data_IF_663900872890
#
_entry.id   IF_663900872890
#
_cell.length_a   1.000
_cell.length_b   1.000
_cell.length_c   1.000
_cell.angle_alpha   90.00
_cell.angle_beta   90.00
_cell.angle_gamma   90.00
#
_symmetry.space_group_name_H-M   'P 1'
#
loop_
_entity.id
_entity.type
_entity.pdbx_description
1 polymer ?
#
# COMPACT_ATOMS: atom_id res chain seq x y z
N UNK A 1 2.48 -5.11 -12.95
CA UNK A 1 3.80 -5.74 -12.54
C UNK A 1 4.12 -4.75 -10.66
N UNK A 2 3.24 -4.66 -9.88
CA UNK A 2 3.14 -4.39 -8.70
C UNK A 2 2.63 -4.30 -7.73
N UNK A 3 2.93 -4.64 -6.64
CA UNK A 3 2.07 -4.85 -4.96
C UNK A 3 2.48 -3.68 -4.16
N UNK A 4 1.55 -2.87 -3.46
CA UNK A 4 2.29 -1.77 -2.69
C UNK A 4 1.04 -2.19 -1.62
N UNK A 5 1.64 -1.91 -0.42
CA UNK A 5 0.61 -2.00 0.65
C UNK A 5 0.84 -0.83 1.94
N UNK A 6 0.02 -0.22 1.96
CA UNK A 6 0.19 1.09 3.57
C UNK A 6 -0.82 0.87 4.33
N UNK A 7 -0.52 0.72 5.56
CA UNK A 7 -1.27 0.28 6.64
C UNK A 7 -1.28 1.49 7.72
N UNK A 8 -2.62 2.21 8.32
CA UNK A 8 -2.40 2.99 9.39
C UNK A 8 -2.74 1.95 10.78
N UNK A 9 -2.36 2.38 11.60
CA UNK A 9 -2.72 1.82 13.43
C UNK A 9 -2.49 2.87 14.34
N UNK A 10 -2.88 2.77 15.06
CA UNK A 10 -2.65 3.38 16.48
C UNK A 10 -1.48 4.33 16.59
N UNK A 11 -0.40 3.11 16.36
CA UNK A 11 0.86 3.29 16.55
C UNK A 11 1.73 3.88 15.68
N UNK A 12 1.11 4.15 14.95
CA UNK A 12 1.67 4.78 13.67
C UNK A 12 1.29 4.12 11.87
N UNK A 13 2.16 4.26 11.58
CA UNK A 13 2.07 3.44 9.95
C UNK A 13 3.09 2.45 9.01
N UNK A 14 2.71 1.58 8.50
CA UNK A 14 3.49 0.50 7.82
C UNK A 14 3.34 0.58 6.52
N UNK A 15 4.70 1.12 5.73
CA UNK A 15 4.20 0.76 4.08
C UNK A 15 5.25 -0.32 3.54
N UNK A 16 5.03 -1.36 2.72
CA UNK A 16 5.54 -2.07 2.08
C UNK A 16 4.98 -1.92 0.50
N UNK A 17 6.47 -2.52 -0.01
CA UNK A 17 6.33 -2.30 -1.49
C UNK A 17 7.23 -3.37 -2.36
N UNK A 18 7.01 -4.44 -3.52
CA UNK A 18 7.59 -4.87 -4.08
C UNK A 18 8.73 -3.82 -4.86
N UNK A 19 9.58 -4.47 -6.04
CA UNK A 19 10.69 -4.03 -6.25
C UNK A 19 10.62 -4.27 -7.87
N UNK A 20 10.09 -5.37 -8.42
CA UNK A 20 9.83 -5.83 -9.73
C UNK A 20 9.03 -4.60 -10.67
N UNK A 21 9.31 -4.47 -11.67
CA UNK A 21 9.00 -3.40 -12.87
C UNK A 21 9.04 -4.24 -14.12
N UNK A 22 7.64 -4.08 -14.91
CA UNK A 22 8.12 -4.23 -16.57
C UNK A 22 8.68 -2.40 -17.08
N UNK A 23 10.00 -3.56 -17.58
CA UNK A 23 10.74 -2.27 -18.47
C UNK A 23 10.12 -2.46 -19.90
N UNK A 24 9.81 -3.38 -20.24
CA UNK A 24 9.16 -3.65 -21.93
C UNK A 24 9.04 -4.88 -21.83
N UNK A 25 8.57 -5.51 -22.96
CA UNK A 25 7.84 -6.43 -23.03
C UNK A 25 8.14 -8.02 -22.69
N UNK A 26 9.41 -8.24 -23.00
CA UNK A 26 9.97 -9.05 -21.90
C UNK A 26 11.42 -8.79 -20.98
N UNK A 27 11.18 -7.47 -20.82
CA UNK A 27 12.46 -6.92 -20.21
C UNK A 27 12.01 -6.82 -18.57
N UNK A 28 11.93 -7.48 -17.42
CA UNK A 28 11.91 -7.14 -15.74
C UNK A 28 13.21 -7.03 -15.39
N UNK A 29 12.63 -5.47 -14.65
CA UNK A 29 14.23 -4.82 -13.78
C UNK A 29 13.43 -4.56 -12.55
N UNK A 30 14.52 -4.45 -11.47
CA UNK A 30 14.31 -3.65 -10.13
C UNK A 30 14.46 -2.30 -10.25
N UNK A 31 12.98 -2.03 -9.60
CA UNK A 31 13.02 -0.45 -9.64
C UNK A 31 12.74 -0.09 -8.24
N UNK A 32 13.17 0.57 -7.45
CA UNK A 32 12.30 1.30 -5.68
C UNK A 32 10.95 1.95 -6.15
N UNK A 33 9.86 1.47 -5.46
CA UNK A 33 8.41 1.63 -5.86
C UNK A 33 7.86 2.81 -4.63
N UNK A 34 9.23 2.58 -3.46
CA UNK A 34 9.16 3.35 -2.16
C UNK A 34 9.52 4.68 -2.35
N UNK A 35 9.43 6.11 -2.37
CA UNK A 35 10.43 7.26 -2.24
C UNK A 35 10.12 7.57 -0.66
N UNK A 36 11.21 8.35 -0.16
CA UNK A 36 10.73 9.14 1.19
C UNK A 36 11.07 10.55 1.27
N UNK A 37 10.17 11.51 1.50
CA UNK A 37 10.48 12.80 1.94
C UNK A 37 10.49 13.15 3.39
N UNK A 38 11.58 13.59 3.72
CA UNK A 38 12.19 13.67 5.28
C UNK A 38 12.14 15.04 5.83
N UNK A 39 12.49 15.72 6.83
CA UNK A 39 12.94 16.71 7.28
C UNK A 39 13.03 16.22 9.02
N UNK A 40 13.77 15.73 9.29
CA UNK A 40 13.92 15.19 10.85
C UNK A 40 13.49 15.93 11.74
N UNK A 41 12.47 15.48 12.29
CA UNK A 41 11.91 16.09 13.85
C UNK A 41 10.63 16.96 13.30
N UNK A 42 10.45 16.90 11.78
CA UNK A 42 9.74 18.26 11.25
C UNK A 42 8.55 17.34 10.46
N UNK A 43 8.54 16.73 9.47
CA UNK A 43 8.02 15.51 8.54
C UNK A 43 8.76 14.34 7.98
N UNK A 44 7.75 13.15 8.10
CA UNK A 44 8.05 11.92 7.22
C UNK A 44 7.08 11.82 6.31
N UNK A 45 7.16 11.98 5.16
CA UNK A 45 6.39 11.81 4.07
C UNK A 45 6.86 10.65 3.09
N UNK A 46 6.08 9.34 2.69
CA UNK A 46 6.54 8.00 2.22
C UNK A 46 5.42 7.79 0.59
N UNK A 47 5.96 7.62 -0.25
CA UNK A 47 5.36 7.55 -1.35
C UNK A 47 5.34 5.95 -1.75
N UNK A 48 4.48 5.27 -2.59
CA UNK A 48 4.24 4.43 -3.17
C UNK A 48 4.16 4.45 -4.35
N UNK A 49 4.08 4.02 -5.46
CA UNK A 49 3.35 3.71 -6.72
C UNK A 49 3.92 2.79 -7.51
N UNK A 50 2.74 2.71 -8.41
CA UNK A 50 2.21 1.60 -8.70
C UNK A 50 1.48 1.75 -10.43
N UNK A 51 1.62 0.88 -11.28
CA UNK A 51 1.35 1.05 -12.64
C UNK A 51 2.49 1.08 -13.73
N UNK A 52 2.29 2.21 -14.52
CA UNK A 52 3.40 2.60 -15.78
C UNK A 52 4.88 2.77 -15.19
N UNK A 53 6.06 1.99 -15.22
CA UNK A 53 7.30 2.79 -14.68
C UNK A 53 7.23 4.20 -15.13
N UNK A 54 7.14 4.48 -16.33
CA UNK A 54 7.79 5.67 -16.98
C UNK A 54 7.15 7.08 -16.44
N UNK A 55 5.24 6.75 -16.46
CA UNK A 55 4.53 7.49 -15.81
C UNK A 55 4.88 7.91 -13.88
N UNK A 56 4.89 6.61 -13.32
CA UNK A 56 5.19 6.85 -11.91
C UNK A 56 6.19 7.71 -11.75
N UNK A 57 7.82 7.19 -12.48
CA UNK A 57 9.00 8.26 -12.62
C UNK A 57 8.89 9.43 -12.94
N UNK A 58 7.94 9.81 -13.61
CA UNK A 58 7.62 11.04 -14.14
C UNK A 58 7.29 12.08 -12.93
N UNK A 59 6.35 11.19 -12.39
CA UNK A 59 5.57 12.05 -10.86
C UNK A 59 6.47 12.17 -10.38
N UNK A 60 7.49 11.43 -9.77
CA UNK A 60 8.26 11.39 -8.65
C UNK A 60 9.44 12.40 -9.22
N UNK A 61 10.20 12.18 -10.20
CA UNK A 61 10.70 14.16 -10.59
C UNK A 61 9.95 14.89 -10.86
N UNK A 62 9.04 15.02 -10.82
CA UNK A 62 8.00 16.67 -10.88
C UNK A 62 8.49 16.80 -9.19
N UNK A 63 7.91 15.87 -8.25
CA UNK A 63 8.21 15.88 -6.86
C UNK A 63 9.55 16.48 -6.36
N UNK A 64 10.33 16.01 -6.90
CA UNK A 64 11.96 16.41 -6.27
C UNK A 64 12.09 17.29 -7.01
N UNK A 65 12.36 17.64 -8.05
CA UNK A 65 12.31 18.54 -8.71
C UNK A 65 11.95 20.14 -8.12
N UNK A 66 10.43 19.42 -7.61
CA UNK A 66 9.47 21.19 -6.87
C UNK A 66 10.86 20.93 -5.74
N UNK A 67 10.96 20.44 -4.96
CA UNK A 67 11.41 20.35 -3.51
C UNK A 67 13.32 20.89 -3.81
N UNK A 68 13.70 20.50 -4.94
CA UNK A 68 14.89 20.98 -5.17
C UNK A 68 14.96 22.30 -5.35
N UNK A 69 14.16 22.79 -5.94
CA UNK A 69 14.08 24.32 -6.77
C UNK A 69 13.48 25.18 -5.38
N UNK A 70 13.04 24.72 -4.34
CA UNK A 70 13.03 25.45 -3.37
C UNK A 70 11.37 25.94 -3.37
N UNK A 71 10.53 25.53 -4.49
CA UNK A 71 9.13 25.40 -4.49
C UNK A 71 8.20 25.27 -3.23
N UNK A 72 6.60 25.50 -3.68
CA UNK A 72 5.36 24.57 -3.12
C UNK A 72 6.12 23.36 -3.40
N UNK A 73 6.48 22.56 -2.60
CA UNK A 73 6.61 21.41 -2.87
C UNK A 73 5.93 20.06 -1.63
N UNK A 74 6.41 18.83 -1.95
CA UNK A 74 5.96 17.83 -0.16
C UNK A 74 6.80 18.42 1.13
N UNK A 75 8.11 19.23 0.83
CA UNK A 75 8.43 19.43 2.20
C UNK A 75 8.04 20.88 2.69
N UNK A 76 7.84 21.60 1.92
CA UNK A 76 6.93 22.85 2.33
C UNK A 76 5.34 22.57 2.51
N UNK A 77 4.30 21.47 2.47
CA UNK A 77 3.20 21.66 2.27
C UNK A 77 2.87 21.51 3.76
N UNK A 78 1.96 22.61 3.95
CA UNK A 78 1.32 22.54 5.10
C UNK A 78 0.66 21.65 5.93
N UNK A 79 0.08 20.97 5.28
CA UNK A 79 -0.50 19.27 6.00
C UNK A 79 -0.67 17.92 4.81
N UNK A 80 -0.74 17.13 5.25
CA UNK A 80 -0.59 15.70 4.43
C UNK A 80 -1.98 15.96 3.29
N UNK A 81 -3.14 16.46 3.60
CA UNK A 81 -4.11 16.90 2.56
C UNK A 81 -3.67 17.31 1.50
N UNK A 82 -2.74 18.54 1.83
CA UNK A 82 -2.08 19.37 0.78
C UNK A 82 -1.24 18.85 0.18
N UNK A 83 -0.18 17.75 0.74
CA UNK A 83 0.55 17.04 0.14
C UNK A 83 0.10 16.21 -0.63
N UNK A 84 -1.11 15.43 -0.32
CA UNK A 84 -1.75 14.60 -1.18
C UNK A 84 -2.13 15.21 -2.84
N UNK A 85 -2.94 16.49 -2.65
CA UNK A 85 -2.80 17.07 -3.69
C UNK A 85 -1.86 17.81 -4.28
N UNK A 86 -0.81 18.14 -3.99
CA UNK A 86 0.44 18.17 -5.38
C UNK A 86 0.82 17.01 -5.86
N UNK A 87 0.66 15.74 -4.87
CA UNK A 87 0.96 14.64 -6.08
C UNK A 87 -0.02 14.07 -7.05
N UNK A 88 -1.22 14.53 -6.74
CA UNK A 88 -2.59 14.81 -7.30
C UNK A 88 -2.36 15.45 -8.74
N UNK A 89 -2.22 16.62 -8.34
CA UNK A 89 -1.35 18.04 -9.32
C UNK A 89 -0.28 17.64 -10.17
N UNK A 90 0.79 16.69 -9.66
CA UNK A 90 1.73 16.54 -10.36
C UNK A 90 1.51 14.87 -11.54
N UNK A 91 0.36 14.21 -11.05
CA UNK A 91 -0.13 13.19 -11.75
C UNK A 91 -1.04 14.07 -13.05
N UNK A 92 -1.94 14.53 -12.69
CA UNK A 92 -2.22 15.47 -13.41
C UNK A 92 -1.52 16.03 -15.12
N UNK A 93 -0.62 16.89 -14.30
CA UNK A 93 0.88 17.20 -14.94
C UNK A 93 1.04 16.17 -16.43
N UNK A 94 1.71 14.86 -15.96
CA UNK A 94 2.24 14.02 -16.37
C UNK A 94 1.36 13.36 -17.39
N UNK A 95 -0.13 13.62 -16.74
CA UNK A 95 -1.12 13.01 -17.79
C UNK A 95 -1.27 13.95 -19.02
N UNK A 96 -1.08 14.89 -18.93
CA UNK A 96 -1.68 16.20 -20.00
C UNK A 96 -0.62 16.49 -20.76
N UNK A 97 0.82 16.03 -20.73
CA UNK A 97 1.92 15.65 -21.38
C UNK A 97 1.91 14.60 -22.17
N UNK A 98 1.24 13.52 -21.56
CA UNK A 98 2.00 12.17 -22.11
C UNK A 98 0.85 11.46 -22.68
N UNK A 99 -0.81 11.64 -22.35
CA UNK A 99 -2.02 10.74 -22.70
C UNK A 99 -2.13 11.20 -24.32
N UNK A 100 -2.23 12.13 -24.94
CA UNK A 100 -2.09 12.37 -26.16
C UNK A 100 -1.57 11.49 -27.53
N UNK A 101 -0.61 11.13 -26.62
CA UNK A 101 0.95 10.45 -27.28
C UNK A 101 0.47 8.60 -27.25
N UNK A 102 -0.11 8.51 -25.59
CA UNK A 102 -0.21 7.09 -25.52
C UNK A 102 -1.40 6.41 -26.01
N UNK A 103 -2.43 7.60 -26.51
CA UNK A 103 -3.92 7.32 -26.88
C UNK A 103 -3.32 6.69 -28.68
N UNK A 104 -2.29 7.63 -29.19
CA UNK A 104 -2.21 6.83 -30.72
C UNK A 104 -1.11 6.02 -30.58
N UNK A 105 -0.79 5.51 -29.71
CA UNK A 105 -0.45 3.99 -29.25
C UNK A 105 -1.56 2.69 -28.75
N UNK A 106 -2.81 3.38 -28.70
CA UNK A 106 -3.74 2.63 -27.95
C UNK A 106 -3.76 1.94 -26.81
N UNK A 107 -2.71 3.17 -25.88
CA UNK A 107 -2.03 2.58 -24.82
C UNK A 107 -2.92 3.80 -23.23
N UNK A 108 -3.42 3.30 -22.04
CA UNK A 108 -4.02 3.64 -21.33
C UNK A 108 -3.03 4.49 -20.37
N UNK A 109 -3.33 5.97 -19.36
CA UNK A 109 -2.68 6.16 -18.51
C UNK A 109 -3.00 5.56 -17.53
N UNK A 110 -1.86 5.03 -16.65
CA UNK A 110 -2.36 4.12 -15.04
C UNK A 110 -0.81 4.22 -15.26
N UNK A 111 -0.97 5.57 -13.61
CA UNK A 111 -0.15 5.49 -12.58
C UNK A 111 -0.75 5.58 -11.44
N UNK A 112 -0.72 4.66 -10.21
CA UNK A 112 -1.45 5.26 -9.12
C UNK A 112 -0.57 5.17 -7.52
N UNK A 113 -1.05 6.15 -6.47
CA UNK A 113 0.09 6.07 -5.86
C UNK A 113 -0.91 5.79 -4.50
N UNK A 114 -0.29 5.33 -3.27
CA UNK A 114 -0.60 5.87 -1.73
C UNK A 114 0.87 6.65 -1.51
N UNK A 115 0.28 7.89 -0.65
CA UNK A 115 1.18 8.70 0.19
C UNK A 115 0.34 8.60 1.79
N UNK A 116 1.48 8.51 2.28
CA UNK A 116 1.46 8.40 3.85
C UNK A 116 2.44 9.44 4.50
N UNK A 117 2.12 9.64 5.51
CA UNK A 117 3.50 9.90 6.81
C UNK A 117 2.40 11.03 8.06
N UNK A 118 3.40 11.73 8.14
CA UNK A 118 3.12 12.76 9.65
C UNK A 118 3.75 14.41 9.54
N UNK A 119 3.37 15.18 9.20
CA UNK A 119 3.67 16.95 9.43
C UNK A 119 3.32 17.36 10.85
N UNK A 120 3.92 17.89 11.29
CA UNK A 120 4.59 18.56 12.39
C UNK A 120 3.87 20.05 12.37
N UNK A 121 1.76 20.43 12.40
CA UNK A 121 1.86 21.70 11.85
C UNK A 121 2.36 22.43 13.33
N UNK A 122 2.61 23.72 12.62
CA UNK A 122 3.08 24.22 13.62
C UNK A 122 1.73 25.70 13.87
N UNK A 123 0.92 24.94 12.85
CA UNK A 123 -0.58 26.09 12.83
C UNK A 123 -1.61 25.05 13.69
N UNK A 124 -2.51 26.04 14.41
CA UNK A 124 -3.69 25.68 15.30
C UNK A 124 -4.69 24.87 14.30
N UNK A 125 -4.72 23.93 13.66
CA UNK A 125 -6.19 23.26 12.95
C UNK A 125 -6.28 22.51 14.32
N UNK A 126 -7.41 22.76 14.78
CA UNK A 126 -8.01 22.21 15.88
C UNK A 126 -8.03 20.92 15.28
N UNK A 127 -7.72 19.46 15.70
CA UNK A 127 -8.22 18.48 15.55
C UNK A 127 -9.56 18.08 15.48
N UNK A 128 -9.90 16.81 14.71
CA UNK A 128 -11.34 16.13 14.64
C UNK A 128 -11.94 16.22 15.64
N UNK A 129 -11.59 16.18 16.53
CA UNK A 129 -11.75 15.65 18.53
C UNK A 129 -11.49 17.28 19.33
N UNK A 130 -12.30 18.06 19.48
CA UNK A 130 -12.46 19.72 20.13
C UNK A 130 -11.71 19.13 21.14
N UNK A 131 -10.72 19.94 21.15
CA UNK A 131 -9.86 20.10 22.94
C UNK A 131 -10.34 20.78 23.15
N UNK A 132 -10.72 20.03 24.84
CA UNK A 132 -11.04 20.91 25.59
C UNK A 132 -10.65 22.49 25.83
N UNK A 133 -10.52 23.66 26.25
CA UNK A 133 -10.31 24.81 26.54
C UNK A 133 -8.99 25.06 27.21
N UNK A 134 -7.69 25.10 26.48
CA UNK A 134 -6.55 25.43 26.70
C UNK A 134 -5.36 24.72 26.98
N UNK A 135 -5.67 23.57 26.64
CA UNK A 135 -4.72 22.29 26.01
C UNK A 135 -4.13 23.04 24.45
N UNK A 136 -2.85 22.42 24.69
CA UNK A 136 -2.23 22.24 23.24
C UNK A 136 -2.55 21.74 22.08
N UNK A 137 -2.42 22.32 20.81
CA UNK A 137 -3.47 21.34 19.66
C UNK A 137 -2.65 20.13 19.26
N UNK A 138 -3.32 19.19 19.64
CA UNK A 138 -2.64 17.70 19.90
C UNK A 138 -2.06 17.64 18.17
N UNK A 139 -1.18 17.24 17.92
CA UNK A 139 0.30 16.36 16.62
C UNK A 139 -0.80 15.96 16.32
N UNK A 140 -0.82 16.54 14.55
CA UNK A 140 -1.87 16.07 13.62
C UNK A 140 -1.69 14.16 13.43
N UNK A 141 -3.08 13.72 13.47
CA UNK A 141 -2.69 12.10 13.29
C UNK A 141 -1.86 11.85 12.05
N UNK A 142 -1.05 10.60 12.11
CA UNK A 142 -0.56 10.10 10.87
C UNK A 142 -1.71 10.05 10.08
N UNK A 143 -1.57 10.45 8.60
CA UNK A 143 -2.76 9.76 7.77
C UNK A 143 -1.99 8.86 6.39
N UNK A 144 -3.17 8.23 5.42
CA UNK A 144 -2.92 7.70 4.37
C UNK A 144 -3.91 8.23 3.49
N UNK A 145 -3.20 8.37 2.07
CA UNK A 145 -4.31 8.91 1.09
C UNK A 145 -4.20 7.43 -0.18
N UNK A 146 -4.38 7.75 -0.50
CA UNK A 146 -4.67 6.81 -1.87
C UNK A 146 -5.24 7.71 -3.24
N UNK A 147 -3.95 8.32 -4.10
CA UNK A 147 -3.99 8.90 -4.97
C UNK A 147 -4.36 7.99 -6.58
N UNK A 148 -5.65 8.08 -7.35
CA UNK A 148 -5.82 7.67 -8.89
C UNK A 148 -4.93 8.12 -10.28
N UNK A 149 -5.40 7.42 -11.12
CA UNK A 149 -4.91 7.96 -12.40
C UNK A 149 -5.01 9.07 -12.93
N UNK A 150 -6.86 9.38 -12.19
CA UNK A 150 -7.21 10.71 -12.88
C UNK A 150 -7.02 11.58 -11.48
N UNK A 151 -6.16 11.86 -10.60
CA UNK A 151 -5.88 12.84 -9.87
C UNK A 151 -6.71 13.01 -8.70
N UNK A 152 -7.88 12.17 -8.58
CA UNK A 152 -8.52 12.70 -7.23
C UNK A 152 -8.21 11.65 -5.78
N UNK A 153 -8.33 11.61 -4.84
CA UNK A 153 -7.59 11.09 -3.68
C UNK A 153 -9.20 10.80 -2.73
N UNK A 154 -8.82 9.60 -1.91
CA UNK A 154 -9.28 9.36 -0.73
C UNK A 154 -8.22 8.85 0.21
N UNK A 155 -8.77 9.13 1.31
CA UNK A 155 -7.94 9.29 2.56
C UNK A 155 -8.48 7.99 3.21
N UNK A 156 -7.74 7.25 3.67
CA UNK A 156 -7.58 6.12 4.74
C UNK A 156 -8.96 6.59 6.19
N UNK A 157 -9.40 5.82 6.56
CA UNK A 157 -10.15 5.71 7.67
C UNK A 157 -10.42 4.33 8.89
N UNK A 158 -10.75 4.89 10.08
CA UNK A 158 -10.81 3.73 11.01
C UNK A 158 -11.64 2.50 10.07
N UNK A 159 -12.70 2.94 9.42
CA UNK A 159 -13.19 1.71 8.34
C UNK A 159 -12.33 0.69 7.39
N UNK A 160 -11.18 1.56 6.98
CA UNK A 160 -10.55 1.25 5.76
C UNK A 160 -9.06 1.23 6.32
N UNK A 161 -8.48 0.89 7.43
CA UNK A 161 -7.37 1.33 8.04
C UNK A 161 -6.17 1.03 6.84
N UNK A 162 -6.15 -0.01 5.86
CA UNK A 162 -5.06 -0.10 5.06
C UNK A 162 -5.46 0.43 3.60
N UNK A 163 -4.68 0.96 2.46
CA UNK A 163 -4.61 1.00 1.38
C UNK A 163 -3.84 -0.10 0.81
N UNK A 164 -4.26 -0.28 -0.52
CA UNK A 164 -3.33 -0.96 -1.81
C UNK A 164 -3.73 -0.53 -2.95
N UNK A 165 -2.69 -0.76 -4.06
CA UNK A 165 -2.11 -0.93 -5.10
C UNK A 165 -1.60 -1.77 -6.01
N UNK A 166 -1.43 -1.79 -6.89
CA UNK A 166 -1.33 -2.65 -7.91
C UNK A 166 -2.18 -3.96 -7.75
N UNK A 167 -1.43 -5.43 -7.61
CA UNK A 167 -1.72 -6.28 -7.86
C UNK A 167 -2.13 -6.92 -6.32
N UNK A 168 -3.56 -6.01 -5.81
CA UNK A 168 -4.23 -5.74 -4.61
C UNK A 168 -5.18 -7.10 -3.88
N UNK A 169 -5.64 -8.11 -4.87
CA UNK A 169 -6.51 -9.41 -4.94
C UNK A 169 -5.78 -10.37 -4.13
N UNK A 170 -5.04 -10.98 -3.97
CA UNK A 170 -3.97 -11.94 -3.38
C UNK A 170 -3.95 -11.85 -2.07
N UNK A 171 -3.74 -11.01 -1.66
CA UNK A 171 -3.13 -10.37 -0.14
C UNK A 171 -4.45 -9.85 0.30
N UNK A 172 -5.64 -9.87 -0.17
CA UNK A 172 -6.39 -8.58 0.55
C UNK A 172 -7.46 -9.45 1.83
N UNK A 173 -7.60 -10.91 1.72
CA UNK A 173 -8.41 -11.36 3.01
C UNK A 173 -7.47 -11.48 3.91
N UNK A 174 -6.22 -11.56 4.06
CA UNK A 174 -5.96 -11.54 5.21
C UNK A 174 -5.63 -10.54 5.73
N UNK A 175 -5.54 -9.10 5.20
CA UNK A 175 -5.69 -7.69 5.70
C UNK A 175 -7.41 -7.57 6.25
N UNK A 176 -8.22 -8.05 5.76
CA UNK A 176 -9.83 -7.84 6.11
C UNK A 176 -10.03 -8.85 7.38
N UNK A 177 -9.43 -9.90 7.23
CA UNK A 177 -9.36 -10.76 8.64
C UNK A 177 -8.83 -10.26 9.91
N UNK A 178 -6.90 -9.58 9.85
CA UNK A 178 -6.73 -9.25 10.70
C UNK A 178 -7.14 -8.44 11.01
N UNK A 179 -7.82 -6.90 10.47
CA UNK A 179 -8.70 -5.53 11.14
C UNK A 179 -9.72 -5.72 11.69
N UNK A 180 -10.77 -6.98 11.19
CA UNK A 180 -11.87 -7.06 12.03
C UNK A 180 -12.18 -6.87 13.24
N UNK A 181 -11.53 -7.78 13.82
CA UNK A 181 -10.93 -8.53 15.53
C UNK A 181 -10.64 -7.70 16.43
N UNK A 182 -9.32 -6.91 16.04
CA UNK A 182 -8.86 -5.82 17.05
C UNK A 182 -8.07 -4.66 16.27
N UNK A 183 -7.52 -3.57 17.26
CA UNK A 183 -6.47 -2.74 17.05
C UNK A 183 -4.92 -4.13 16.54
N UNK A 184 -4.35 -3.36 15.81
CA UNK A 184 -3.23 -4.23 15.78
C UNK A 184 -1.79 -2.93 16.14
N UNK A 185 -1.20 -3.58 16.85
CA UNK A 185 0.14 -3.40 17.03
C UNK A 185 1.24 -3.11 16.42
N UNK A 186 2.14 -2.08 15.86
CA UNK A 186 3.11 -1.49 14.82
C UNK A 186 3.65 -3.12 13.77
N UNK A 187 3.96 -3.95 15.02
CA UNK A 187 5.07 -5.24 14.50
C UNK A 187 3.85 -6.13 13.82
N UNK A 188 2.46 -5.90 14.86
CA UNK A 188 1.50 -6.93 13.86
C UNK A 188 1.53 -6.55 12.77
N UNK A 189 0.94 -5.30 12.35
CA UNK A 189 0.89 -4.39 11.03
C UNK A 189 1.77 -4.85 10.04
N UNK A 190 3.47 -4.93 10.34
CA UNK A 190 4.52 -4.90 9.75
C UNK A 190 4.53 -7.00 9.31
N UNK A 191 3.86 -7.42 10.15
CA UNK A 191 4.23 -9.36 10.30
C UNK A 191 2.64 -9.44 9.24
N UNK A 192 1.41 -8.98 9.22
CA UNK A 192 0.30 -8.93 8.53
C UNK A 192 0.73 -8.55 6.69
N UNK A 193 1.22 -7.16 6.50
CA UNK A 193 1.61 -6.46 5.21
C UNK A 193 2.55 -7.86 4.91
N UNK A 194 3.76 -8.50 5.21
CA UNK A 194 4.52 -9.23 4.55
C UNK A 194 3.77 -10.48 4.18
N UNK A 195 2.98 -11.37 5.31
CA UNK A 195 2.30 -12.27 4.93
C UNK A 195 0.99 -12.32 3.69
N UNK A 196 0.56 -10.58 3.47
CA UNK A 196 -0.48 -10.39 2.39
C UNK A 196 0.55 -10.75 1.60
N UNK A 197 1.68 -10.18 1.73
CA UNK A 197 2.96 -9.83 0.09
C UNK A 197 2.95 -11.55 -0.09
N UNK A 198 3.79 -12.51 0.97
CA UNK A 198 4.12 -13.69 0.74
C UNK A 198 2.59 -14.25 -0.45
N UNK A 199 1.06 -14.16 0.09
CA UNK A 199 0.37 -14.59 -0.82
C UNK A 199 0.59 -14.12 -2.21
N UNK A 200 0.22 -12.72 -2.25
CA UNK A 200 0.72 -11.95 -3.55
C UNK A 200 2.29 -12.45 -4.56
N UNK A 201 2.85 -12.76 -4.15
CA UNK A 201 4.19 -13.27 -4.44
C UNK A 201 4.00 -14.75 -4.89
N UNK A 202 3.57 -15.58 -4.31
CA UNK A 202 2.64 -16.75 -4.68
C UNK A 202 1.89 -17.14 -5.80
N UNK A 203 0.95 -15.81 -5.52
CA UNK A 203 -0.06 -16.35 -6.60
C UNK A 203 0.29 -15.42 -8.08
N UNK A 204 1.13 -14.42 -7.90
CA UNK A 204 1.24 -13.52 -9.21
C UNK A 204 2.67 -13.18 -9.05
N UNK A 205 3.09 -13.62 -10.76
CA UNK A 205 5.03 -13.74 -10.87
C UNK A 205 4.70 -12.34 -11.20
N UNK A 206 4.26 -11.34 -11.48
CA UNK A 206 4.63 -9.74 -11.37
C UNK A 206 5.03 -8.99 -10.52
N UNK A 207 4.78 -9.67 -8.83
CA UNK A 207 5.41 -9.08 -7.79
C UNK A 207 6.62 -10.27 -7.53
N UNK A 208 7.47 -9.99 -7.17
CA UNK A 208 8.65 -9.78 -6.63
C UNK A 208 9.89 -9.27 -5.26
N UNK A 209 10.58 -10.14 -5.09
CA UNK A 209 11.66 -9.51 -4.21
C UNK A 209 12.78 -8.96 -4.74
N UNK A 210 13.38 -7.83 -4.36
CA UNK A 210 13.85 -7.05 -3.18
C UNK A 210 11.98 -6.93 -2.58
N UNK A 211 12.24 -6.33 -1.08
CA UNK A 211 10.69 -5.88 -1.12
C UNK A 211 11.64 -4.74 0.55
N UNK A 212 11.05 -3.60 -0.16
CA UNK A 212 10.78 -2.29 0.91
C UNK A 212 10.29 -2.37 1.89
N UNK A 213 10.27 -2.61 3.37
CA UNK A 213 9.05 -2.29 4.59
C UNK A 213 9.93 -1.36 5.39
N UNK A 214 8.76 -0.43 5.04
CA UNK A 214 9.15 0.85 6.36
C UNK A 214 8.34 1.12 7.33
N UNK A 215 8.70 0.80 8.85
CA UNK A 215 7.55 1.23 9.77
C UNK A 215 7.88 2.61 10.56
N UNK A 216 6.80 3.64 10.23
CA UNK A 216 7.18 5.07 11.20
C UNK A 216 6.49 4.83 12.15
N UNK A 217 6.69 4.57 13.54
CA UNK A 217 6.11 5.54 14.67
C UNK A 217 5.62 6.40 15.07
N UNK A 218 4.48 6.84 15.20
CA UNK A 218 4.01 8.09 15.82
C UNK A 218 4.63 9.42 16.79
N UNK A 219 4.48 10.34 15.85
CA UNK A 219 5.40 11.47 16.49
C UNK A 219 6.57 11.21 16.63
N UNK A 220 7.66 10.59 16.07
CA UNK A 220 9.29 10.74 15.91
C UNK A 220 8.94 10.94 14.89
N UNK A 221 8.83 12.12 13.69
CA UNK A 221 9.00 12.68 12.49
C UNK A 221 10.73 12.12 11.81
N UNK A 222 10.62 11.12 12.16
CA UNK A 222 12.04 10.81 11.92
C UNK A 222 11.97 8.96 11.11
N UNK A 223 12.95 8.96 9.96
CA UNK A 223 12.34 7.29 9.88
C UNK A 223 13.77 6.65 10.21
N UNK A 224 13.07 5.35 11.26
CA UNK A 224 14.34 4.78 11.77
C UNK A 224 14.20 3.69 11.61
N UNK A 225 12.84 2.89 10.95
CA UNK A 225 12.78 0.83 11.01
C UNK A 225 12.20 1.36 9.49
N UNK A 226 13.20 0.87 8.96
CA UNK A 226 13.56 0.67 7.26
C UNK A 226 14.24 -0.49 7.30
N UNK A 227 14.00 -1.33 6.11
CA UNK A 227 14.73 -2.63 5.90
C UNK A 227 14.35 -3.16 4.42
N UNK A 228 14.87 -3.69 3.49
CA UNK A 228 15.41 -4.11 2.34
C UNK A 228 15.44 -4.95 2.24
N UNK A 229 14.52 -6.48 2.41
CA UNK A 229 14.34 -7.74 2.54
C UNK A 229 14.33 -8.77 1.21
N UNK A 230 15.33 -8.98 0.52
CA UNK A 230 16.02 -10.12 -0.68
C UNK A 230 14.79 -11.46 -0.35
N UNK A 231 15.22 -12.34 -1.52
CA UNK A 231 14.50 -13.32 -1.67
C UNK A 231 15.55 -14.61 -0.50
N UNK A 232 16.36 -14.15 0.09
CA UNK A 232 17.33 -14.76 0.87
C UNK A 232 17.34 -14.56 2.49
N UNK A 233 16.82 -13.51 2.40
CA UNK A 233 16.36 -12.84 3.92
C UNK A 233 15.28 -13.88 4.64
N UNK A 234 16.26 -14.32 5.92
CA UNK A 234 15.64 -15.44 6.74
C UNK A 234 13.62 -15.24 7.54
N UNK A 235 14.06 -13.79 7.34
CA UNK A 235 12.37 -13.29 8.39
C UNK A 235 11.37 -13.60 7.49
N UNK A 236 10.88 -13.28 6.15
CA UNK A 236 10.13 -13.36 5.50
C UNK A 236 9.70 -15.27 5.70
N UNK A 237 11.12 -15.65 5.46
CA UNK A 237 11.13 -17.48 5.24
C UNK A 237 10.32 -17.87 6.69
N UNK A 238 10.73 -17.59 7.63
CA UNK A 238 10.56 -17.81 8.79
C UNK A 238 9.36 -17.71 9.53
N UNK A 239 8.91 -15.97 9.04
CA UNK A 239 7.45 -16.04 9.32
C UNK A 239 6.41 -16.76 8.41
N UNK A 240 6.66 -16.80 7.68
CA UNK A 240 5.73 -17.72 6.37
C UNK A 240 5.60 -19.35 7.01
N UNK A 241 6.78 -19.76 7.45
CA UNK A 241 6.64 -21.06 7.33
C UNK A 241 6.21 -21.35 9.11
N UNK A 242 5.91 -20.67 9.74
CA UNK A 242 5.66 -20.34 11.42
C UNK A 242 4.12 -19.59 11.22
N UNK A 243 3.59 -19.33 9.93
CA UNK A 243 1.97 -19.26 9.67
C UNK A 243 1.67 -20.64 8.87
N UNK A 244 2.08 -21.18 7.85
CA UNK A 244 1.74 -22.74 7.79
C UNK A 244 1.57 -23.17 8.54
N UNK A 245 2.55 -23.52 9.71
CA UNK A 245 2.57 -24.59 10.44
C UNK A 245 0.87 -23.81 11.81
N UNK A 246 0.76 -23.17 11.74
CA UNK A 246 -0.19 -22.47 12.49
C UNK A 246 -1.71 -22.44 11.64
N UNK A 247 -1.89 -22.49 10.39
CA UNK A 247 -3.02 -22.58 9.33
C UNK A 247 -3.14 -24.21 9.63
N UNK A 248 -2.73 -25.19 9.71
CA UNK A 248 -2.58 -26.18 9.31
C UNK A 248 -3.23 -26.82 10.91
N UNK A 249 -2.69 -26.29 11.97
CA UNK A 249 -2.68 -26.62 13.17
C UNK A 249 -4.46 -25.92 13.32
N UNK A 250 -4.73 -25.28 12.56
CA UNK A 250 -6.20 -23.95 13.35
C UNK A 250 -7.13 -25.22 12.07
N UNK A 251 -6.81 -25.83 10.71
CA UNK A 251 -7.33 -26.62 10.06
C UNK A 251 -7.57 -27.86 10.48
N UNK A 252 -6.15 -29.07 11.26
CA UNK A 252 -6.71 -29.99 11.54
C UNK A 252 -8.08 -30.02 13.06
N UNK A 253 -7.87 -28.59 13.76
CA UNK A 253 -8.54 -28.19 15.23
C UNK A 253 -9.94 -27.92 14.50
N UNK A 254 -10.40 -27.86 13.25
CA UNK A 254 -11.91 -27.32 12.80
C UNK A 254 -12.83 -28.90 12.72
N UNK A 255 -14.04 -28.55 13.52
CA UNK A 255 -14.72 -30.02 12.90
C UNK A 255 -14.45 -30.44 11.71
N UNK A 256 -15.02 -31.58 11.59
CA UNK A 256 -15.34 -32.26 10.28
C UNK A 256 -16.80 -31.49 10.13
N UNK A 257 -16.61 -31.35 8.19
CA UNK A 257 -17.93 -31.25 7.99
C UNK A 257 -18.79 -32.21 8.10
N UNK A 258 -20.12 -31.96 8.25
CA UNK A 258 -21.36 -33.65 8.19
C UNK A 258 -21.84 -33.78 6.93
N UNK A 259 -21.54 -34.27 6.04
CA UNK A 259 -21.86 -34.96 4.74
C UNK A 259 -23.54 -34.74 5.56
N UNK A 260 -24.64 -34.64 4.34
CA UNK A 260 -25.98 -35.23 4.31
C UNK A 260 -26.23 -36.35 3.42
N UNK A 261 -27.34 -36.93 2.76
CA UNK A 261 -27.32 -38.04 2.40
C UNK A 261 -27.51 -37.68 0.35
N UNK A 262 -26.66 -38.17 -0.10
CA UNK A 262 -26.16 -37.96 -1.74
C UNK A 262 -27.34 -37.56 -2.29
N UNK A 263 -28.66 -37.58 -2.34
CA UNK A 263 -30.08 -37.11 -2.84
C UNK A 263 -29.80 -35.96 -3.97
N UNK A 264 -28.95 -35.01 -3.62
CA UNK A 264 -28.77 -33.62 -4.42
C UNK A 264 -27.44 -34.44 -5.48
N UNK A 265 -27.00 -35.16 -5.35
CA UNK A 265 -25.58 -35.08 -5.90
C UNK A 265 -25.97 -34.90 -8.02
N UNK A 266 -25.35 -34.11 -8.83
CA UNK A 266 -25.62 -33.64 -9.89
C UNK A 266 -24.55 -34.53 -10.31
N UNK A 267 -25.69 -36.21 -11.03
CA UNK A 267 -25.06 -37.59 -11.47
C UNK A 267 -25.24 -36.93 -13.00
N UNK A 268 -24.40 -37.52 -14.23
CA UNK A 268 -24.94 -37.27 -15.36
C UNK A 268 -26.30 -38.22 -15.86
N UNK A 269 -27.13 -37.13 -16.37
CA UNK A 269 -28.35 -37.79 -17.49
C UNK A 269 -27.92 -38.65 -18.37
N UNK A 270 -28.01 -39.75 -18.05
CA UNK A 270 -28.15 -41.10 -19.02
C UNK A 270 -28.66 -40.89 -20.09
N UNK A 271 -28.66 -40.55 -21.26
CA UNK A 271 -29.05 -40.16 -22.82
C UNK A 271 -30.31 -41.08 -23.01
N UNK A 272 -31.34 -40.99 -22.62
CA UNK A 272 -32.40 -41.97 -23.26
C UNK A 272 -31.81 -42.04 -25.10
N UNK A 273 -30.97 -43.18 -25.39
CA UNK A 273 -30.77 -43.68 -26.90
C UNK A 273 -32.54 -44.42 -26.87
N UNK A 274 -33.27 -43.29 -27.93
CA UNK A 274 -34.58 -43.35 -28.25
C UNK A 274 -33.91 -44.56 -29.74
N UNK A 275 -34.57 -45.62 -29.13
CA UNK A 275 -34.94 -46.68 -30.59
C UNK A 275 -36.13 -46.61 -30.97
#
# INVERSE_FOLDING_TARGET
MTYCVAISVDDGLVFLSDTRVSAGVEEVAEARKMTVFETPGERVLVLLGAGSLAQTQAVVDLLKDACDNGSTSLLTAPTLRAAAGMVADAVRAVHRRETSALEAFELDFNCSFILGGQIRTHAATPPARSPAAGEPAAPPDPQLFMIYPSGNTVCASAAMPYLQIGESRHGRPLLDWAFTRRALSLDEAAKCALLSMDATLRANLSVAYPLDLLAYERDTYRVDRFTSLDQHHDYPRNLRRAWCERVDAALKGMPSLIWGEPEGVPRARKGRRAG
#
